data_IF_794486915116
#
_entry.id   IF_794486915116
#
_cell.length_a   1.000
_cell.length_b   1.000
_cell.length_c   1.000
_cell.angle_alpha   90.00
_cell.angle_beta   90.00
_cell.angle_gamma   90.00
#
_symmetry.space_group_name_H-M   'P 1'
#
loop_
_entity.id
_entity.type
_entity.pdbx_description
1 polymer ?
#
# COMPACT_ATOMS: atom_id res chain seq x y z
N UNK A 1 1.20 11.24 -20.32
CA UNK A 1 -0.38 10.82 -20.31
C UNK A 1 -0.94 11.20 -19.30
N UNK A 2 -2.15 11.07 -19.20
CA UNK A 2 -3.42 11.43 -19.00
C UNK A 2 -3.02 10.41 -17.28
N UNK A 3 -3.10 10.48 -16.34
CA UNK A 3 -3.32 9.58 -14.95
C UNK A 3 -4.50 9.80 -14.27
N UNK A 4 -5.32 8.90 -14.20
CA UNK A 4 -6.59 9.07 -13.18
C UNK A 4 -5.82 8.27 -11.50
N UNK A 5 -5.40 8.69 -10.75
CA UNK A 5 -4.64 8.40 -9.60
C UNK A 5 -5.31 8.86 -8.27
N UNK A 6 -5.98 7.55 -8.28
CA UNK A 6 -6.91 7.54 -7.00
C UNK A 6 -6.07 7.25 -5.41
N UNK A 7 -6.75 7.49 -4.46
CA UNK A 7 -6.26 7.42 -3.05
C UNK A 7 -4.82 8.83 -3.21
N UNK A 8 -4.75 9.81 -3.93
CA UNK A 8 -4.20 10.68 -4.28
C UNK A 8 -3.59 11.90 -2.84
N UNK A 9 -4.64 11.40 -1.75
CA UNK A 9 -4.44 12.04 -0.24
C UNK A 9 -3.74 11.31 0.73
N UNK A 10 -3.92 9.94 0.38
CA UNK A 10 -3.07 9.06 1.21
C UNK A 10 -1.74 8.28 1.40
N UNK A 11 -0.95 8.09 2.45
CA UNK A 11 0.16 8.23 2.47
C UNK A 11 0.93 7.62 0.94
N UNK A 12 0.46 6.69 0.68
CA UNK A 12 1.62 6.03 -0.89
C UNK A 12 1.28 7.14 -2.17
N UNK A 13 -0.23 7.55 -1.89
CA UNK A 13 -0.77 8.10 -3.07
C UNK A 13 -0.14 9.94 -3.37
N UNK A 14 -0.22 10.25 -2.19
CA UNK A 14 0.82 11.62 -2.09
C UNK A 14 2.28 11.47 -2.90
N UNK A 15 2.92 10.33 -2.33
CA UNK A 15 4.15 9.77 -3.07
C UNK A 15 4.20 9.95 -4.53
N UNK A 16 2.93 8.96 -4.84
CA UNK A 16 2.98 8.56 -6.17
C UNK A 16 2.43 9.99 -6.86
N UNK A 17 1.96 10.71 -6.37
CA UNK A 17 1.60 11.89 -7.28
C UNK A 17 2.68 12.76 -7.80
N UNK A 18 3.11 12.79 -6.19
CA UNK A 18 4.35 13.82 -6.47
C UNK A 18 5.56 13.40 -7.68
N UNK A 19 5.76 12.16 -7.80
CA UNK A 19 6.43 10.97 -8.73
C UNK A 19 6.61 11.19 -9.94
N UNK A 20 4.74 10.92 -10.02
CA UNK A 20 4.30 10.79 -11.64
C UNK A 20 4.68 12.65 -11.70
N UNK A 21 3.77 13.59 -10.94
CA UNK A 21 3.86 14.77 -11.73
C UNK A 21 5.58 15.20 -12.53
N UNK A 22 6.94 14.97 -11.28
CA UNK A 22 7.98 15.18 -12.02
C UNK A 22 8.52 14.60 -13.27
N UNK A 23 8.04 13.25 -13.87
CA UNK A 23 7.96 12.39 -14.53
C UNK A 23 7.49 12.74 -15.76
N UNK A 24 6.19 14.27 -15.66
CA UNK A 24 5.96 14.99 -16.82
C UNK A 24 4.70 14.20 -17.06
N UNK A 25 3.99 13.13 -16.19
CA UNK A 25 2.17 12.84 -16.32
C UNK A 25 1.69 14.29 -15.61
N UNK A 26 0.23 14.53 -16.54
CA UNK A 26 -0.50 15.05 -16.30
C UNK A 26 -1.73 14.12 -15.22
N UNK A 27 -2.03 14.71 -13.77
CA UNK A 27 -2.19 13.45 -12.57
C UNK A 27 -3.70 14.12 -12.22
N UNK A 28 -4.69 13.21 -12.58
CA UNK A 28 -5.75 14.15 -11.58
C UNK A 28 -6.27 13.04 -10.26
N UNK A 29 -5.97 14.12 -9.63
CA UNK A 29 -6.20 13.41 -8.39
C UNK A 29 -7.21 12.88 -7.70
N UNK A 30 -7.66 11.95 -7.37
CA UNK A 30 -8.24 11.09 -6.97
C UNK A 30 -8.79 10.94 -5.50
N UNK A 31 -9.55 12.12 -5.27
CA UNK A 31 -9.65 12.70 -3.74
C UNK A 31 -11.08 11.96 -3.13
N UNK A 32 -11.16 12.04 -1.47
CA UNK A 32 -12.32 11.86 -0.99
C UNK A 32 -13.20 13.15 -0.94
N UNK A 33 -14.78 13.33 -1.09
CA UNK A 33 -15.49 14.33 -1.22
C UNK A 33 -15.32 15.66 0.08
N UNK A 34 -14.56 15.38 0.76
CA UNK A 34 -14.24 15.87 2.00
C UNK A 34 -12.85 16.61 2.26
N UNK A 35 -12.13 15.80 1.39
CA UNK A 35 -10.81 16.19 1.06
C UNK A 35 -10.82 17.83 -0.21
N UNK A 36 -11.31 17.55 -1.37
CA UNK A 36 -12.41 17.70 -2.11
C UNK A 36 -12.81 19.17 -1.82
N UNK A 37 -13.62 19.10 -0.92
CA UNK A 37 -14.06 20.49 0.16
C UNK A 37 -13.28 21.21 0.52
N UNK A 38 -12.42 20.54 1.71
CA UNK A 38 -11.66 21.17 2.35
C UNK A 38 -10.58 22.05 2.26
N UNK A 39 -9.89 21.67 0.77
CA UNK A 39 -9.02 22.34 -0.29
C UNK A 39 -9.45 21.70 -1.67
N UNK A 40 -10.01 22.78 -2.04
CA UNK A 40 -10.15 22.19 -3.39
C UNK A 40 -8.97 22.61 -4.63
N UNK A 41 -8.87 22.06 -5.52
CA UNK A 41 -7.97 21.94 -6.21
C UNK A 41 -8.29 21.98 -8.05
N UNK A 42 -7.52 22.27 -9.28
CA UNK A 42 -8.31 22.20 -10.37
C UNK A 42 -7.60 20.88 -10.85
N UNK A 43 -7.20 19.69 -10.25
CA UNK A 43 -6.46 18.93 -10.86
C UNK A 43 -7.78 17.32 -9.79
N UNK A 44 -7.90 18.05 -8.96
CA UNK A 44 -9.17 17.07 -8.17
C UNK A 44 -10.21 16.50 -8.48
N UNK A 45 -10.12 15.63 -8.42
CA UNK A 45 -11.21 14.49 -8.69
C UNK A 45 -12.21 13.98 -7.73
N UNK A 46 -13.28 14.19 -7.36
CA UNK A 46 -14.04 14.19 -5.89
C UNK A 46 -14.68 12.46 -6.74
N UNK A 47 -14.02 11.83 -5.33
CA UNK A 47 -14.71 10.35 -5.47
C UNK A 47 -15.42 9.21 -3.81
N UNK A 48 -15.82 8.85 -3.71
CA UNK A 48 -16.48 7.35 -2.37
C UNK A 48 -16.18 6.58 -2.66
N UNK A 49 -14.98 5.65 -2.04
CA UNK A 49 -14.92 4.80 -2.15
C UNK A 49 -15.92 3.64 -1.68
N UNK A 50 -16.62 4.37 -0.85
CA UNK A 50 -17.75 3.55 -0.05
C UNK A 50 -19.33 3.61 -1.03
N UNK A 51 -19.32 3.99 -1.61
CA UNK A 51 -20.72 4.14 -2.83
C UNK A 51 -20.27 4.17 -4.12
N UNK A 52 -18.81 4.62 -4.82
CA UNK A 52 -18.76 4.54 -6.20
C UNK A 52 -18.44 3.39 -6.65
N UNK A 53 -19.50 2.10 -6.30
CA UNK A 53 -19.31 0.53 -6.03
C UNK A 53 -19.97 0.08 -7.97
N UNK A 54 -20.35 1.36 -8.64
CA UNK A 54 -20.92 0.49 -10.31
C UNK A 54 -19.97 1.73 -11.13
N UNK A 55 -19.71 0.64 -12.17
CA UNK A 55 -18.72 1.38 -13.27
C UNK A 55 -19.54 2.42 -13.73
N UNK A 56 -20.88 2.87 -13.93
CA UNK A 56 -21.19 4.38 -14.02
C UNK A 56 -20.83 5.39 -13.80
N UNK A 57 -20.78 5.22 -12.00
CA UNK A 57 -20.01 6.25 -11.35
C UNK A 57 -18.58 6.86 -11.80
N UNK A 58 -17.98 5.71 -12.83
CA UNK A 58 -16.57 6.31 -13.12
C UNK A 58 -16.17 6.17 -14.39
N UNK A 59 -17.09 6.02 -15.44
CA UNK A 59 -17.10 7.01 -16.98
C UNK A 59 -16.87 7.85 -17.15
N UNK A 60 -17.08 8.91 -16.41
CA UNK A 60 -17.40 10.24 -17.10
C UNK A 60 -15.65 10.73 -15.91
N UNK A 61 -15.40 9.92 -14.82
CA UNK A 61 -14.26 10.60 -15.04
C UNK A 61 -12.88 9.89 -15.51
N UNK A 62 -12.98 8.71 -16.18
CA UNK A 62 -11.88 8.18 -17.20
C UNK A 62 -12.18 8.67 -18.36
N UNK A 63 -12.86 9.98 -18.73
CA UNK A 63 -12.79 10.52 -19.89
C UNK A 63 -11.14 11.59 -20.30
N UNK A 64 -10.76 11.16 -21.58
CA UNK A 64 -9.41 11.30 -21.68
C UNK A 64 -8.22 11.15 -20.92
N UNK A 65 -8.14 9.72 -20.46
CA UNK A 65 -7.44 9.18 -19.40
C UNK A 65 -6.74 8.07 -20.09
N UNK A 66 -5.67 7.80 -19.69
CA UNK A 66 -4.58 6.67 -20.60
C UNK A 66 -4.48 6.05 -19.45
N UNK A 67 -4.38 5.75 -18.25
CA UNK A 67 -3.86 5.07 -17.39
C UNK A 67 -4.52 5.50 -16.16
N UNK A 68 -5.08 4.21 -15.55
CA UNK A 68 -5.00 4.15 -14.06
C UNK A 68 -4.53 3.53 -12.92
N UNK A 69 -3.59 5.23 -11.85
CA UNK A 69 -3.41 3.95 -10.63
C UNK A 69 -4.45 4.20 -9.12
N UNK A 70 -4.46 3.08 -8.79
CA UNK A 70 -5.49 2.76 -7.75
C UNK A 70 -4.37 2.45 -6.02
N UNK A 71 -4.81 3.26 -5.78
CA UNK A 71 -3.41 3.37 -4.64
C UNK A 71 -4.16 3.50 -3.25
N UNK A 72 -5.52 3.38 -3.31
CA UNK A 72 -6.96 3.46 -2.01
C UNK A 72 -6.77 1.82 -1.75
N UNK A 73 -6.83 2.22 0.08
CA UNK A 73 -7.25 1.17 0.98
C UNK A 73 -7.17 0.96 2.11
N UNK A 74 -7.37 0.79 3.13
CA UNK A 74 -7.35 0.64 4.76
C UNK A 74 -7.51 -0.42 5.26
N UNK A 75 -6.30 -0.43 6.07
CA UNK A 75 -5.76 -1.82 7.48
C UNK A 75 -7.47 -1.87 8.11
N UNK A 76 -8.15 -1.64 8.24
CA UNK A 76 -9.45 -1.85 9.68
C UNK A 76 -10.93 -1.56 8.53
N UNK A 77 -11.56 -1.83 9.14
CA UNK A 77 -13.15 -2.09 8.65
C UNK A 77 -13.83 -0.54 9.72
N UNK A 78 -14.58 0.12 8.95
CA UNK A 78 -15.05 1.12 9.70
C UNK A 78 -16.17 1.47 9.09
N UNK A 79 -17.13 2.39 9.48
CA UNK A 79 -18.61 3.08 8.79
C UNK A 79 -17.94 3.73 7.61
N UNK A 80 -17.70 4.52 7.96
CA UNK A 80 -16.95 5.41 6.99
C UNK A 80 -16.61 4.97 5.69
N UNK A 81 -15.63 3.92 5.83
CA UNK A 81 -14.72 3.14 4.98
C UNK A 81 -14.79 1.42 5.14
N UNK A 82 -15.95 0.60 4.74
CA UNK A 82 -16.27 -0.12 4.69
C UNK A 82 -15.54 -1.22 3.89
N UNK A 83 -14.34 -1.63 4.53
CA UNK A 83 -12.60 -3.01 3.67
C UNK A 83 -13.77 -3.71 2.34
N UNK A 84 -14.67 -3.98 2.36
CA UNK A 84 -15.26 -4.55 1.15
C UNK A 84 -15.65 -3.60 0.52
N UNK A 85 -16.43 -2.65 0.40
CA UNK A 85 -16.69 -1.20 -0.66
C UNK A 85 -14.77 -1.24 -0.99
N UNK A 86 -14.45 -0.58 0.00
CA UNK A 86 -12.93 -0.08 -0.20
C UNK A 86 -12.09 -0.87 -1.32
N UNK A 87 -12.07 -2.30 -1.02
CA UNK A 87 -11.40 -3.27 -0.96
C UNK A 87 -11.25 -4.07 -2.88
N UNK A 88 -12.60 -4.33 -3.02
CA UNK A 88 -13.32 -5.40 -3.52
C UNK A 88 -14.12 -4.14 -4.66
N UNK A 89 -15.23 -3.91 -4.15
CA UNK A 89 -16.67 -3.65 -5.09
C UNK A 89 -16.20 -2.48 -5.48
N UNK A 90 -16.03 -1.17 -5.23
CA UNK A 90 -15.67 0.12 -5.66
C UNK A 90 -14.19 -0.12 -7.03
N UNK A 91 -13.00 -1.05 -6.30
CA UNK A 91 -12.05 -1.43 -7.32
C UNK A 91 -12.57 -2.26 -8.41
N UNK A 92 -13.29 -3.00 -8.19
CA UNK A 92 -14.04 -3.91 -9.29
C UNK A 92 -14.75 -2.71 -10.19
N UNK A 93 -15.28 -2.34 -10.02
CA UNK A 93 -16.07 -1.24 -10.53
C UNK A 93 -15.31 -0.20 -11.41
N UNK A 94 -14.59 0.42 -10.64
CA UNK A 94 -13.22 1.04 -11.30
C UNK A 94 -12.84 0.36 -12.93
N UNK A 95 -12.01 -0.90 -12.26
CA UNK A 95 -11.45 -1.71 -13.26
C UNK A 95 -12.52 -2.12 -14.41
N UNK A 96 -13.71 -2.16 -14.60
CA UNK A 96 -14.74 -2.63 -15.33
C UNK A 96 -15.28 -1.31 -15.98
N UNK A 97 -15.66 0.25 -15.82
CA UNK A 97 -14.97 0.92 -16.21
C UNK A 97 -13.96 1.40 -17.29
N UNK A 98 -13.02 1.32 -16.51
CA UNK A 98 -11.79 1.05 -17.56
C UNK A 98 -11.79 0.02 -18.72
N UNK A 99 -12.06 -1.54 -18.20
CA UNK A 99 -12.58 -1.75 -19.70
C UNK A 99 -13.34 -1.19 -21.02
N UNK A 100 -14.73 -0.89 -20.39
CA UNK A 100 -15.73 0.10 -20.88
C UNK A 100 -15.07 1.54 -21.43
N UNK A 101 -14.60 1.98 -21.06
CA UNK A 101 -13.78 3.35 -21.15
C UNK A 101 -12.85 3.29 -22.36
N UNK A 102 -12.07 1.98 -22.78
CA UNK A 102 -10.63 1.60 -23.72
C UNK A 102 -9.57 2.26 -23.29
N UNK A 103 -9.42 2.06 -21.17
CA UNK A 103 -8.68 2.50 -20.18
C UNK A 103 -7.64 1.40 -20.42
N UNK A 104 -7.00 0.72 -21.04
CA UNK A 104 -6.10 -0.50 -20.66
C UNK A 104 -4.88 -0.75 -19.81
N UNK A 105 -4.43 0.41 -19.65
CA UNK A 105 -3.12 0.59 -18.79
C UNK A 105 -4.32 0.50 -16.87
N UNK A 106 -3.73 -0.35 -16.80
CA UNK A 106 -3.77 -0.37 -15.03
C UNK A 106 -3.18 -0.83 -14.03
N UNK A 107 -2.53 0.02 -13.11
CA UNK A 107 -1.76 -0.39 -11.76
C UNK A 107 -2.35 -0.23 -10.56
N UNK A 108 -2.50 -1.54 -10.35
CA UNK A 108 -2.99 -1.68 -8.88
C UNK A 108 -2.30 -1.89 -7.34
N UNK A 109 -2.39 -0.77 -6.32
CA UNK A 109 -1.51 -1.19 -5.19
C UNK A 109 -1.96 -2.27 -4.28
N UNK A 110 -1.72 -3.80 -4.12
CA UNK A 110 -2.15 -4.59 -3.45
C UNK A 110 -1.77 -4.94 -2.56
N UNK A 111 -1.17 -5.92 -1.59
CA UNK A 111 -0.55 -5.86 -0.76
C UNK A 111 0.90 -7.49 -0.77
N UNK A 112 1.79 -7.83 -0.37
CA UNK A 112 2.47 -9.26 -0.05
C UNK A 112 1.83 -9.84 0.95
N UNK A 113 1.70 -11.10 0.89
CA UNK A 113 1.45 -11.68 2.44
C UNK A 113 -0.07 -11.61 2.73
N UNK A 114 -0.99 -11.68 1.80
CA UNK A 114 -2.47 -11.75 1.51
C UNK A 114 -2.68 -13.12 1.22
N UNK A 115 -1.79 -14.32 0.39
CA UNK A 115 -1.91 -15.34 -0.03
C UNK A 115 -2.35 -16.44 0.89
N UNK A 116 -3.08 -17.23 0.90
CA UNK A 116 -3.22 -18.15 2.55
C UNK A 116 -3.32 -17.47 3.77
N UNK A 117 -3.75 -16.11 3.49
CA UNK A 117 -3.93 -15.11 4.68
C UNK A 117 -5.78 -15.21 5.13
N UNK A 118 -6.12 -15.65 6.12
CA UNK A 118 -7.64 -15.77 6.77
C UNK A 118 -8.24 -14.77 6.52
N UNK A 119 -7.81 -13.34 6.67
CA UNK A 119 -8.20 -12.01 6.85
C UNK A 119 -8.88 -11.65 6.53
N UNK A 120 -9.98 -10.89 6.68
CA UNK A 120 -10.74 -10.26 5.50
C UNK A 120 -10.33 -8.96 4.49
N UNK A 121 -8.93 -8.49 4.93
CA UNK A 121 -8.20 -7.22 4.70
C UNK A 121 -7.29 -8.44 3.15
N UNK A 122 -7.18 -9.31 3.47
CA UNK A 122 -6.37 -10.48 2.82
C UNK A 122 -7.33 -10.78 1.60
N UNK A 123 -8.81 -11.48 1.63
CA UNK A 123 -9.86 -11.86 0.92
C UNK A 123 -10.21 -10.77 -0.05
N UNK A 124 -10.72 -9.64 0.72
CA UNK A 124 -10.96 -8.09 -0.27
C UNK A 124 -10.09 -7.62 -1.08
N UNK A 125 -9.02 -7.49 -0.99
CA UNK A 125 -7.67 -7.32 -1.62
C UNK A 125 -7.54 -8.59 -3.05
N UNK A 126 -7.58 -9.95 -2.49
CA UNK A 126 -7.70 -11.26 -3.46
C UNK A 126 -8.44 -10.86 -4.32
N UNK A 127 -9.99 -10.68 -4.25
CA UNK A 127 -11.00 -10.44 -4.84
C UNK A 127 -10.76 -8.97 -6.00
N UNK A 128 -10.40 -8.40 -6.00
CA UNK A 128 -9.91 -6.97 -6.47
C UNK A 128 -8.87 -7.42 -7.30
N UNK A 129 -7.75 -8.07 -7.29
CA UNK A 129 -7.20 -8.75 -8.06
C UNK A 129 -7.54 -9.90 -8.95
N UNK A 130 -8.32 -10.66 -8.42
CA UNK A 130 -8.88 -11.57 -9.06
C UNK A 130 -10.18 -10.85 -10.59
N UNK A 131 -10.59 -10.13 -10.20
CA UNK A 131 -11.36 -8.79 -10.93
C UNK A 131 -10.49 -8.28 -11.94
N UNK A 132 -9.18 -7.89 -11.63
CA UNK A 132 -8.41 -7.67 -12.38
C UNK A 132 -7.38 -8.73 -13.40
N UNK A 133 -7.69 -9.48 -12.84
CA UNK A 133 -7.01 -10.94 -13.93
C UNK A 133 -8.42 -11.57 -14.76
N UNK A 134 -9.50 -11.18 -14.22
CA UNK A 134 -10.39 -12.31 -15.32
C UNK A 134 -10.75 -10.74 -16.56
N UNK A 135 -10.54 -9.42 -16.42
CA UNK A 135 -10.49 -8.31 -17.22
C UNK A 135 -9.33 -8.70 -18.36
N UNK A 136 -8.45 -8.97 -17.75
CA UNK A 136 -7.21 -9.41 -18.61
C UNK A 136 -6.92 -10.82 -19.49
N UNK A 137 -7.16 -11.90 -18.89
CA UNK A 137 -7.65 -12.99 -19.36
C UNK A 137 -8.59 -12.65 -20.50
N UNK A 138 -9.86 -12.01 -20.20
CA UNK A 138 -10.67 -11.29 -21.43
C UNK A 138 -10.14 -10.60 -22.33
N UNK A 139 -8.72 -9.87 -22.23
CA UNK A 139 -8.13 -8.95 -23.28
C UNK A 139 -8.79 -7.42 -23.51
N UNK A 140 -8.72 -7.11 -22.35
CA UNK A 140 -10.04 -5.87 -22.03
C UNK A 140 -9.42 -5.43 -21.37
N UNK A 141 -8.15 -5.31 -20.70
CA UNK A 141 -7.32 -4.54 -19.98
C UNK A 141 -5.56 -4.79 -19.64
N UNK A 142 -4.74 -4.04 -19.48
CA UNK A 142 -3.07 -4.89 -19.05
C UNK A 142 -2.57 -4.17 -17.95
N UNK A 143 -3.17 -5.11 -17.03
CA UNK A 143 -2.85 -4.71 -15.52
C UNK A 143 -1.92 -4.81 -14.83
N UNK A 144 -0.96 -3.95 -14.17
CA UNK A 144 -0.17 -4.50 -13.36
C UNK A 144 -0.19 -4.57 -11.41
N UNK A 145 -0.42 -5.77 -11.00
CA UNK A 145 -0.26 -5.69 -9.49
C UNK A 145 1.00 -5.63 -8.96
N UNK A 146 1.02 -4.71 -8.04
CA UNK A 146 2.07 -4.27 -7.22
C UNK A 146 1.43 -5.13 -5.86
N UNK A 147 2.85 -6.00 -5.58
CA UNK A 147 2.57 -6.74 -4.22
C UNK A 147 3.73 -5.99 -3.28
N UNK A 148 3.38 -4.67 -2.62
CA UNK A 148 4.45 -4.43 -1.60
C UNK A 148 4.33 -5.33 -0.30
N UNK A 149 5.52 -5.37 0.27
CA UNK A 149 5.87 -5.67 1.56
C UNK A 149 5.58 -4.16 2.35
N UNK A 150 5.88 -4.87 3.47
CA UNK A 150 5.61 -3.42 4.75
C UNK A 150 5.89 -1.37 4.01
N UNK A 151 5.33 -1.33 3.42
CA UNK A 151 5.90 0.14 2.90
C UNK A 151 6.67 1.24 3.80
N UNK A 152 7.60 2.11 3.72
CA UNK A 152 8.55 2.75 4.62
C UNK A 152 8.33 3.77 4.29
N UNK A 153 7.88 5.11 5.03
CA UNK A 153 8.32 6.44 5.10
C UNK A 153 7.52 7.50 5.47
N UNK A 154 7.86 8.67 5.69
CA UNK A 154 7.08 9.82 6.33
C UNK A 154 5.60 10.31 5.86
N UNK A 155 4.74 10.00 6.64
CA UNK A 155 3.18 10.12 6.25
C UNK A 155 2.49 8.65 6.24
N UNK A 156 3.01 7.99 7.00
CA UNK A 156 2.64 6.04 6.89
C UNK A 156 2.53 5.98 8.33
N UNK A 157 0.98 5.37 8.88
CA UNK A 157 0.86 5.26 10.35
C UNK A 157 2.05 4.67 10.77
N UNK A 158 2.16 2.87 10.46
CA UNK A 158 2.98 2.08 10.42
C UNK A 158 4.16 2.78 10.62
N UNK A 159 4.72 3.57 9.59
CA UNK A 159 6.45 4.08 9.80
C UNK A 159 6.17 4.73 11.24
N UNK A 160 5.37 5.66 11.49
CA UNK A 160 5.16 6.35 12.53
C UNK A 160 5.11 5.33 13.49
N UNK A 161 4.74 4.70 14.03
CA UNK A 161 4.59 3.52 15.09
C UNK A 161 5.78 3.34 15.12
N UNK A 162 6.67 2.25 14.20
CA UNK A 162 7.60 2.09 14.13
C UNK A 162 8.79 3.15 14.53
N UNK A 163 9.02 4.23 14.15
CA UNK A 163 10.00 5.40 14.29
C UNK A 163 9.64 5.56 15.66
N UNK A 164 8.48 5.77 16.46
CA UNK A 164 8.37 6.24 17.88
C UNK A 164 8.60 4.71 18.92
N UNK A 165 8.29 3.67 18.37
CA UNK A 165 9.29 2.58 19.23
C UNK A 165 10.27 2.48 18.69
N UNK A 166 11.51 2.81 17.60
CA UNK A 166 12.95 2.82 17.27
C UNK A 166 13.25 4.09 18.77
N UNK A 167 12.86 4.51 19.41
CA UNK A 167 13.27 5.95 20.55
C UNK A 167 13.00 5.21 21.81
N UNK A 168 12.43 4.71 22.10
CA UNK A 168 11.62 3.61 23.33
C UNK A 168 13.50 3.10 24.00
N UNK A 169 13.57 3.15 25.17
CA UNK A 169 15.07 2.55 25.75
C UNK A 169 14.47 0.91 25.93
N UNK A 170 13.45 0.88 26.51
CA UNK A 170 12.45 -0.75 26.65
C UNK A 170 11.25 -0.82 25.58
N UNK A 171 11.22 -1.62 24.59
CA UNK A 171 10.01 -2.42 23.84
C UNK A 171 9.79 -3.59 24.09
N UNK A 172 8.17 -3.73 24.26
CA UNK A 172 7.71 -4.64 24.54
C UNK A 172 6.98 -4.83 23.30
N UNK A 173 8.01 -6.31 22.41
CA UNK A 173 7.44 -6.64 21.39
C UNK A 173 6.43 -8.02 21.61
N UNK A 174 4.98 -8.34 21.04
CA UNK A 174 4.27 -9.05 20.93
C UNK A 174 5.16 -10.60 20.13
N UNK A 175 4.66 -11.45 20.93
CA UNK A 175 5.56 -12.48 20.31
C UNK A 175 5.62 -12.61 18.66
N UNK A 176 4.49 -12.86 17.62
CA UNK A 176 4.85 -13.10 15.99
C UNK A 176 6.15 -11.94 15.84
N UNK A 177 6.04 -10.65 16.18
CA UNK A 177 7.05 -9.69 16.11
C UNK A 177 8.48 -9.96 16.23
N UNK A 178 8.85 -10.71 17.00
CA UNK A 178 10.26 -11.44 17.24
C UNK A 178 10.60 -12.67 16.12
N UNK A 179 9.69 -13.05 15.65
CA UNK A 179 9.30 -14.20 14.55
C UNK A 179 9.02 -13.85 12.85
N UNK A 180 8.38 -13.26 12.97
CA UNK A 180 7.42 -13.01 11.68
C UNK A 180 8.91 -11.88 10.88
N UNK A 181 8.67 -12.32 9.64
CA UNK A 181 10.02 -11.31 8.78
C UNK A 181 8.97 -10.81 7.55
N UNK A 182 10.00 -9.64 7.29
CA UNK A 182 9.44 -8.70 6.53
C UNK A 182 10.53 -8.19 5.68
N UNK A 183 10.22 -7.67 4.23
CA UNK A 183 11.09 -7.05 3.70
C UNK A 183 10.67 -5.56 3.43
N UNK A 184 11.27 -4.93 4.55
CA UNK A 184 10.42 -3.03 4.17
C UNK A 184 10.85 -3.11 3.02
N UNK A 185 9.79 -1.37 2.03
CA UNK A 185 10.10 -1.36 0.88
C UNK A 185 10.01 0.18 0.96
N UNK A 186 10.58 1.29 0.71
CA UNK A 186 10.58 2.54 0.63
C UNK A 186 9.45 3.32 -0.25
N UNK A 187 8.45 4.25 -0.02
CA UNK A 187 8.01 4.58 -0.51
C UNK A 187 7.97 5.20 -1.96
N UNK A 188 9.01 5.69 -1.97
CA UNK A 188 9.93 6.28 -3.05
C UNK A 188 10.08 5.48 -4.15
N UNK A 189 11.00 4.42 -3.48
CA UNK A 189 11.34 3.25 -4.50
C UNK A 189 9.76 2.32 -5.29
N UNK A 190 8.47 2.45 -4.39
CA UNK A 190 7.10 1.94 -4.86
C UNK A 190 6.83 3.18 -5.64
N UNK A 191 7.23 4.17 -5.51
CA UNK A 191 6.84 5.45 -6.62
C UNK A 191 7.82 5.75 -7.80
N UNK A 192 8.70 5.36 -7.71
CA UNK A 192 9.64 4.77 -9.02
C UNK A 192 8.95 4.05 -9.80
N UNK A 193 8.66 2.64 -9.41
CA UNK A 193 8.60 1.33 -9.53
C UNK A 193 7.18 1.84 -11.06
N UNK A 194 5.94 2.60 -10.19
CA UNK A 194 4.80 2.80 -11.05
C UNK A 194 5.62 3.65 -11.70
N UNK A 195 6.00 4.78 -11.63
CA UNK A 195 6.78 5.45 -12.43
C UNK A 195 6.66 4.91 -14.11
N UNK A 196 8.15 4.05 -13.37
CA UNK A 196 8.72 2.99 -14.70
C UNK A 196 7.73 2.41 -15.37
N UNK A 197 6.67 1.85 -14.65
CA UNK A 197 5.59 0.96 -15.64
C UNK A 197 4.49 1.87 -16.12
N UNK A 198 4.32 3.36 -16.27
CA UNK A 198 3.98 4.02 -17.14
C UNK A 198 4.71 4.66 -18.11
N UNK A 199 5.57 4.50 -17.78
CA UNK A 199 6.85 4.64 -18.92
C UNK A 199 6.46 4.18 -20.86
N UNK A 200 7.31 5.00 -21.31
CA UNK A 200 7.01 4.12 -23.41
C UNK A 200 7.36 2.75 -23.38
N UNK A 201 8.45 2.38 -22.93
CA UNK A 201 9.36 1.34 -23.26
C UNK A 201 9.09 -0.23 -22.17
N UNK A 202 8.04 0.06 -21.31
CA UNK A 202 7.65 -0.89 -20.51
C UNK A 202 5.85 -1.08 -20.72
N UNK A 203 5.95 -2.15 -21.52
CA UNK A 203 4.70 -3.24 -21.82
C UNK A 203 4.82 -4.20 -20.72
N UNK A 204 5.01 -4.23 -19.21
CA UNK A 204 5.07 -5.75 -18.64
C UNK A 204 3.43 -5.15 -18.15
N UNK A 205 3.34 -6.95 -17.85
CA UNK A 205 1.72 -6.84 -16.96
C UNK A 205 1.85 -7.88 -16.04
N UNK A 206 1.29 -8.34 -15.06
CA UNK A 206 1.15 -9.54 -14.18
C UNK A 206 1.13 -8.71 -12.62
N UNK A 207 1.65 -9.99 -11.51
CA UNK A 207 1.93 -9.60 -10.23
C UNK A 207 3.31 -9.22 -9.90
N UNK A 208 3.67 -8.29 -9.54
CA UNK A 208 5.09 -7.51 -8.90
C UNK A 208 5.42 -8.09 -7.86
N UNK A 209 6.33 -8.43 -6.71
CA UNK A 209 6.35 -8.77 -5.64
C UNK A 209 7.45 -7.18 -5.50
N UNK A 210 6.81 -6.31 -4.42
CA UNK A 210 7.44 -5.15 -4.11
C UNK A 210 8.55 -5.22 -3.30
N UNK A 211 9.73 -5.41 -2.76
CA UNK A 211 10.32 -5.69 -1.76
C UNK A 211 11.88 -4.97 -1.39
N UNK A 212 11.76 -4.33 -0.27
CA UNK A 212 13.34 -4.30 -0.30
C UNK A 212 14.57 -5.28 -0.76
N UNK A 213 15.61 -4.94 -0.50
CA UNK A 213 16.76 -6.35 -0.82
C UNK A 213 17.23 -7.60 -0.08
N UNK A 214 16.75 -7.37 1.19
CA UNK A 214 16.52 -8.19 1.93
C UNK A 214 15.42 -8.70 3.68
N UNK A 215 15.13 -9.41 3.95
CA UNK A 215 14.44 -9.50 4.26
C UNK A 215 14.84 -10.01 6.12
N UNK A 216 14.45 -9.48 7.04
CA UNK A 216 14.39 -9.43 8.37
C UNK A 216 13.25 -9.66 9.47
N UNK A 217 13.64 -9.53 10.27
CA UNK A 217 12.55 -9.97 11.24
C UNK A 217 11.89 -8.40 11.99
N UNK A 218 11.04 -8.12 11.89
CA UNK A 218 10.55 -7.33 12.65
C UNK A 218 11.07 -6.47 13.78
N UNK A 219 11.39 -7.06 14.82
CA UNK A 219 12.06 -6.56 15.42
C UNK A 219 13.62 -6.42 15.61
N UNK A 220 13.90 -6.75 14.19
CA UNK A 220 15.20 -6.21 13.99
C UNK A 220 15.57 -5.28 13.07
N UNK A 221 14.30 -4.86 12.40
CA UNK A 221 14.07 -4.09 11.80
C UNK A 221 13.94 -2.40 12.73
N UNK A 222 13.18 -2.52 13.77
CA UNK A 222 13.14 -1.20 14.90
C UNK A 222 14.16 -1.15 15.19
N UNK A 223 15.04 -2.25 15.89
CA UNK A 223 16.46 -2.32 16.22
C UNK A 223 17.55 -1.64 14.93
N UNK A 224 16.96 -1.54 13.60
CA UNK A 224 17.85 -0.64 12.54
C UNK A 224 17.59 0.41 12.37
N UNK A 225 15.81 0.67 12.59
CA UNK A 225 15.59 2.23 12.79
C UNK A 225 16.10 3.19 14.14
N UNK A 226 16.28 2.41 15.05
CA UNK A 226 16.73 3.02 16.46
C UNK A 226 18.24 3.27 15.88
N UNK A 227 19.23 2.44 15.39
CA UNK A 227 20.47 2.53 14.99
C UNK A 227 20.35 3.65 14.11
N UNK A 228 19.61 3.66 13.34
CA UNK A 228 19.32 5.28 11.92
C UNK A 228 19.46 6.29 12.97
N UNK A 229 18.48 6.22 14.04
CA UNK A 229 18.15 7.66 14.71
C UNK A 229 19.15 8.02 15.50
N UNK A 230 20.73 7.08 15.94
CA UNK A 230 21.75 7.28 16.48
C UNK A 230 21.46 6.80 18.48
N UNK A 231 20.25 5.86 18.46
CA UNK A 231 20.42 5.66 19.37
C UNK A 231 20.87 4.42 20.31
N UNK A 232 21.58 4.30 21.25
CA UNK A 232 21.80 2.80 21.60
C UNK A 232 20.79 1.77 21.76
N UNK A 233 21.24 0.13 21.92
CA UNK A 233 20.78 -0.84 21.42
C UNK A 233 19.13 -0.96 22.68
N UNK A 234 17.95 -1.00 22.47
CA UNK A 234 16.96 -1.41 23.40
C UNK A 234 16.70 -2.44 24.19
N UNK A 235 16.76 -2.74 25.54
CA UNK A 235 16.09 -3.69 26.21
C UNK A 235 14.63 -3.78 25.49
N UNK A 236 14.90 -5.42 24.89
CA UNK A 236 13.73 -6.07 24.27
C UNK A 236 13.17 -7.10 25.16
N UNK A 237 11.97 -6.80 25.39
CA UNK A 237 10.65 -8.00 26.41
C UNK A 237 10.09 -8.70 25.33
N UNK A 238 9.57 -9.57 25.77
CA UNK A 238 8.61 -10.48 25.09
C UNK A 238 6.98 -10.08 25.97
N UNK A 239 6.12 -9.99 24.83
CA UNK A 239 4.82 -10.20 25.26
C UNK A 239 4.29 -11.31 25.25
N UNK A 240 3.83 -12.53 26.04
CA UNK A 240 3.57 -13.94 25.74
C UNK A 240 2.17 -13.59 25.11
N UNK A 241 1.89 -14.66 24.24
CA UNK A 241 0.71 -14.82 23.30
C UNK A 241 -0.23 -14.72 24.00
N UNK A 242 -0.88 -15.49 24.82
CA UNK A 242 -2.01 -14.77 25.65
C UNK A 242 -2.37 -13.15 25.97
N UNK A 243 -1.59 -12.88 26.45
CA UNK A 243 -1.07 -11.49 26.52
C UNK A 243 -1.47 -10.49 25.25
N UNK A 244 -0.79 -10.59 24.53
CA UNK A 244 -0.79 -10.50 22.62
C UNK A 244 -2.34 -10.65 22.40
N UNK A 245 -2.55 -11.45 22.44
CA UNK A 245 -4.35 -11.76 21.68
C UNK A 245 -5.06 -10.86 22.69
N UNK A 246 -4.75 -11.02 23.94
CA UNK A 246 -5.92 -9.82 24.88
C UNK A 246 -5.36 -8.44 24.20
N UNK A 247 -4.19 -7.41 24.01
CA UNK A 247 -4.05 -6.78 23.50
C UNK A 247 -4.59 -5.80 22.16
N UNK A 248 -4.26 -7.31 21.03
CA UNK A 248 -5.28 -6.94 19.92
C UNK A 248 -6.49 -7.15 19.81
N UNK A 249 -7.10 -7.73 20.87
CA UNK A 249 -8.96 -7.54 21.35
C UNK A 249 -9.09 -6.31 21.94
N UNK A 250 -8.20 -5.75 22.66
CA UNK A 250 -8.62 -4.46 23.08
C UNK A 250 -8.23 -3.39 22.15
N UNK A 251 -7.22 -3.59 21.03
CA UNK A 251 -6.86 -2.92 19.90
C UNK A 251 -8.19 -2.79 19.25
N UNK A 252 -9.41 -3.88 19.14
CA UNK A 252 -10.61 -3.83 18.23
C UNK A 252 -11.31 -2.58 18.41
N UNK A 253 -11.73 -2.44 19.76
CA UNK A 253 -12.02 -1.41 20.21
C UNK A 253 -11.51 -0.14 20.20
N UNK A 254 -10.33 0.01 19.94
CA UNK A 254 -9.37 1.67 19.11
C UNK A 254 -10.20 2.17 17.97
N UNK A 255 -10.10 3.41 17.73
CA UNK A 255 -10.40 4.10 16.70
C UNK A 255 -9.82 3.33 15.65
N UNK A 256 -10.00 3.23 14.36
CA UNK A 256 -9.74 2.70 13.00
C UNK A 256 -7.96 3.09 12.40
N UNK A 257 -7.75 4.43 13.32
CA UNK A 257 -6.38 4.97 13.14
C UNK A 257 -5.80 4.32 13.85
N UNK A 258 -5.93 3.53 14.68
CA UNK A 258 -5.17 2.69 15.76
C UNK A 258 -5.00 1.28 15.15
N UNK A 259 -3.09 1.14 14.30
CA UNK A 259 -3.52 -0.02 13.38
C UNK A 259 -2.95 -1.05 14.27
N UNK A 260 -3.18 -1.37 15.46
CA UNK A 260 -2.86 -2.71 16.30
C UNK A 260 -4.34 -2.63 16.78
N UNK A 261 -4.87 -4.51 16.05
CA UNK A 261 -5.84 -4.93 16.08
C UNK A 261 -5.92 -6.58 16.16
N UNK A 262 -6.93 -7.42 16.48
CA UNK A 262 -6.89 -8.89 16.06
C UNK A 262 -6.79 -9.17 14.51
N UNK A 263 -6.95 -8.56 13.21
CA UNK A 263 -6.87 -8.87 12.09
C UNK A 263 -4.95 -8.18 11.61
N UNK A 264 -4.67 -7.28 12.18
CA UNK A 264 -3.13 -6.86 12.58
C UNK A 264 -2.23 -8.10 12.90
N UNK A 265 -2.78 -8.55 14.15
CA UNK A 265 -2.07 -9.67 14.57
C UNK A 265 -2.44 -10.90 13.60
N UNK A 266 -2.98 -10.96 13.28
CA UNK A 266 -3.54 -12.43 12.50
C UNK A 266 -1.99 -12.20 11.11
N UNK A 267 -1.91 -11.07 10.68
CA UNK A 267 -1.06 -10.70 9.12
C UNK A 267 0.24 -11.31 9.81
N UNK A 268 0.66 -11.19 11.09
CA UNK A 268 1.59 -11.46 11.20
C UNK A 268 2.07 -13.34 11.55
N UNK A 269 1.20 -13.71 11.35
CA UNK A 269 1.22 -15.16 11.69
C UNK A 269 1.98 -15.75 10.23
N UNK A 270 2.24 -14.92 9.47
CA UNK A 270 3.07 -15.29 8.00
C UNK A 270 3.83 -14.61 7.84
N UNK A 271 5.40 -14.85 7.01
CA UNK A 271 6.51 -13.89 6.53
C UNK A 271 5.70 -13.43 5.28
N UNK A 272 6.02 -11.86 5.58
CA UNK A 272 5.55 -11.02 4.27
C UNK A 272 7.16 -10.36 3.54
N UNK A 273 7.84 -11.66 2.77
CA UNK A 273 8.93 -11.56 2.13
C UNK A 273 8.57 -12.14 0.68
N UNK A 274 9.46 -11.46 -0.42
CA UNK A 274 9.31 -11.80 -1.77
C UNK A 274 10.34 -12.15 -2.70
N UNK A 275 10.61 -12.23 -4.26
CA UNK A 275 11.83 -11.83 -4.69
C UNK A 275 12.01 -10.44 -5.16
N UNK A 276 13.24 -10.34 -4.82
CA UNK A 276 12.85 -8.21 -5.44
C UNK A 276 13.86 -8.58 -6.65
N UNK A 277 13.77 -9.41 -7.40
CA UNK A 277 14.49 -9.16 -8.64
C UNK A 277 14.06 -8.16 -9.58
N UNK A 278 12.27 -8.94 -9.95
CA UNK A 278 11.61 -8.08 -10.81
C UNK A 278 11.62 -6.80 -10.71
N UNK A 279 11.12 -6.44 -9.31
CA UNK A 279 10.92 -5.03 -8.65
C UNK A 279 12.46 -4.69 -9.03
N UNK A 280 13.91 -4.66 -8.84
CA UNK A 280 14.72 -4.13 -8.86
C UNK A 280 15.02 -3.75 -10.47
N UNK A 281 14.51 -4.69 -11.46
CA UNK A 281 14.48 -4.72 -12.53
C UNK A 281 13.84 -3.53 -13.06
N UNK A 282 12.40 -3.07 -12.78
CA UNK A 282 11.74 -1.65 -12.70
C UNK A 282 12.59 -1.06 -12.02
N UNK A 283 12.56 -0.89 -11.29
CA UNK A 283 13.76 0.26 -10.81
C UNK A 283 14.97 0.56 -11.28
N UNK A 284 15.77 -0.40 -12.13
CA UNK A 284 17.24 -0.13 -12.79
C UNK A 284 18.03 -0.22 -11.69
N UNK A 285 18.19 -0.71 -10.41
CA UNK A 285 19.24 -0.38 -9.39
C UNK A 285 18.29 -1.67 -8.06
N UNK A 286 19.20 -2.07 -7.21
CA UNK A 286 18.71 -2.36 -5.93
C UNK A 286 17.86 -1.00 -5.06
N UNK A 287 16.58 -1.85 -4.56
CA UNK A 287 15.91 -1.29 -3.81
C UNK A 287 16.54 -0.66 -2.40
N UNK A 288 16.17 0.31 -1.70
CA UNK A 288 16.74 0.77 -0.67
C UNK A 288 16.44 -0.34 0.41
N UNK A 289 18.51 -0.51 0.55
CA UNK A 289 18.05 -1.24 2.04
C UNK A 289 17.68 -0.96 3.55
N UNK A 290 16.93 -1.81 4.26
CA UNK A 290 16.50 -1.40 5.27
C UNK A 290 17.29 -0.55 6.48
N UNK A 291 18.67 -0.75 6.33
CA UNK A 291 19.36 0.20 7.35
C UNK A 291 19.55 1.28 6.81
N UNK A 292 19.14 2.41 5.89
CA UNK A 292 19.28 3.39 5.33
C UNK A 292 17.69 3.95 4.79
N UNK A 293 17.01 3.60 5.51
CA UNK A 293 15.03 3.69 5.08
C UNK A 293 14.55 5.25 6.01
N UNK A 294 15.72 5.48 7.06
CA UNK A 294 15.43 6.45 7.34
C UNK A 294 15.87 7.89 6.71
N UNK A 295 17.20 7.99 6.42
CA UNK A 295 17.71 8.85 5.14
C UNK A 295 17.27 9.05 3.83
N UNK A 296 16.42 7.80 3.08
CA UNK A 296 16.35 7.73 2.31
C UNK A 296 14.53 8.07 1.72
N UNK A 297 13.69 7.87 2.90
CA UNK A 297 12.32 7.71 2.99
C UNK A 297 11.43 8.54 4.22
N UNK A 298 12.44 8.87 5.38
CA UNK A 298 11.90 9.61 6.07
C UNK A 298 12.36 11.24 6.45
N UNK A 299 13.18 11.17 5.68
CA UNK A 299 14.17 12.87 5.50
C UNK A 299 13.01 13.71 4.53
#
# INVERSE_FOLDING_TARGET
MHILLTGATGFIGQTLHAALRTAGHQVRAGVSPRSAQAKPQPDQVPMDFARDTTPEAWLPRLQGIDAVVNAVGVLRDSAARPIDAVHQHTPCALFQACAQAGVRRVVQISALGIKGSATRYARTKLAAEACLRSLADAGQIDPVILRPSMVFGKGGDSSALFMNLARLPVVVFPAPMLTARIQPVSVHDLAAAVVALLGPALRRTGTIACTGPEPLRMADFVASLRQQQGHAPALVLRLPLPLTRLSARMGDLLPASVPWCSESLALLDSDNVGDPAEFEQLLGRPGVHYSRLVAGAWG
#
